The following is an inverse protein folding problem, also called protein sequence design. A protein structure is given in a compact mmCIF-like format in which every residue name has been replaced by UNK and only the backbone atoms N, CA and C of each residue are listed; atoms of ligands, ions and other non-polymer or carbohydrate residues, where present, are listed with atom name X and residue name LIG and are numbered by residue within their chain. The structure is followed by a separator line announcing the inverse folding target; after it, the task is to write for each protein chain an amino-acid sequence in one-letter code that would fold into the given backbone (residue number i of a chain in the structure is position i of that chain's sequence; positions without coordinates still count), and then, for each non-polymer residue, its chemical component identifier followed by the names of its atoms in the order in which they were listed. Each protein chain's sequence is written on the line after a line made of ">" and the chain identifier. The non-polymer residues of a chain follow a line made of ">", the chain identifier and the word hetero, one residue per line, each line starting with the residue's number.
data_IF_043827173868
#
_entry.id   IF_043827173868
#
_cell.length_a   1.000
_cell.length_b   1.000
_cell.length_c   1.000
_cell.angle_alpha   90.00
_cell.angle_beta   90.00
_cell.angle_gamma   90.00
#
_symmetry.space_group_name_H-M   'P 1'
#
loop_
_entity.id
_entity.type
_entity.pdbx_description
1 polymer ?
#
# COMPACT_ATOMS: atom_id res chain seq x y z
N UNK A 1 19.95 -30.15 12.26
CA UNK A 1 19.73 -29.18 12.10
C UNK A 1 18.16 -29.50 10.89
N UNK A 2 17.30 -29.49 11.43
CA UNK A 2 16.07 -30.12 10.09
C UNK A 2 15.60 -28.78 9.71
N UNK A 3 15.81 -28.59 8.78
CA UNK A 3 15.73 -27.38 7.52
C UNK A 3 14.03 -27.88 7.03
N UNK A 4 12.98 -27.78 7.70
CA UNK A 4 11.76 -27.80 7.13
C UNK A 4 11.65 -26.58 6.37
N UNK A 5 11.35 -26.99 4.97
CA UNK A 5 11.14 -25.78 4.41
C UNK A 5 9.59 -25.89 4.28
N UNK A 6 9.40 -24.80 4.77
CA UNK A 6 7.36 -24.99 4.69
C UNK A 6 6.65 -24.48 3.28
N UNK A 7 6.58 -25.20 2.84
CA UNK A 7 5.66 -25.16 1.47
C UNK A 7 4.31 -24.98 1.59
N UNK A 8 4.18 -23.66 0.98
CA UNK A 8 2.75 -23.10 1.29
C UNK A 8 2.56 -23.85 0.45
N UNK A 9 1.91 -24.71 -0.11
CA UNK A 9 1.42 -25.27 -1.20
C UNK A 9 0.27 -24.83 -2.12
N UNK A 10 0.59 -23.94 -3.40
CA UNK A 10 -0.60 -24.14 -4.02
C UNK A 10 -1.16 -25.45 -4.77
N UNK A 11 -2.15 -25.38 -4.44
CA UNK A 11 -3.20 -26.76 -5.10
C UNK A 11 -2.83 -27.20 -6.54
N UNK A 12 -2.60 -28.30 -6.14
CA UNK A 12 -1.89 -28.88 -8.12
C UNK A 12 -0.51 -28.72 -8.66
N UNK A 13 0.23 -27.77 -7.70
CA UNK A 13 1.75 -28.04 -7.85
C UNK A 13 2.34 -29.16 -7.89
N UNK A 14 2.83 -30.08 -8.66
CA UNK A 14 3.68 -31.00 -8.41
C UNK A 14 4.84 -30.82 -7.48
N UNK A 15 5.26 -31.83 -6.87
CA UNK A 15 6.36 -31.58 -6.05
C UNK A 15 8.03 -31.73 -6.51
N UNK A 16 8.51 -30.60 -5.72
CA UNK A 16 9.95 -29.82 -6.73
C UNK A 16 9.58 -28.67 -7.59
N UNK A 17 9.04 -28.70 -8.69
CA UNK A 17 8.67 -27.62 -9.36
C UNK A 17 8.22 -26.35 -8.74
N UNK A 18 9.37 -25.39 -8.06
CA UNK A 18 8.35 -23.83 -8.15
C UNK A 18 8.11 -22.88 -9.48
N UNK A 19 7.06 -22.63 -9.21
CA UNK A 19 6.72 -22.21 -10.44
C UNK A 19 6.98 -20.70 -10.75
N UNK A 20 7.65 -20.15 -9.47
CA UNK A 20 8.48 -18.60 -10.13
C UNK A 20 9.99 -18.41 -9.43
N UNK A 21 9.87 -19.80 -8.68
CA UNK A 21 11.37 -19.74 -8.43
C UNK A 21 12.44 -21.08 -8.76
N UNK A 22 13.46 -20.75 -9.00
CA UNK A 22 14.48 -21.95 -9.27
C UNK A 22 15.23 -21.92 -7.47
N UNK A 23 15.77 -23.60 -7.51
CA UNK A 23 16.59 -24.20 -6.71
C UNK A 23 17.25 -23.10 -6.05
N UNK A 24 17.96 -22.15 -7.01
CA UNK A 24 19.16 -21.24 -6.22
C UNK A 24 18.31 -19.95 -5.80
N UNK A 25 17.35 -19.93 -5.34
CA UNK A 25 15.96 -18.86 -5.43
C UNK A 25 15.96 -17.86 -5.99
N UNK A 26 16.67 -18.04 -7.54
CA UNK A 26 16.34 -16.83 -8.79
C UNK A 26 15.15 -16.83 -9.42
N UNK A 27 14.02 -15.77 -9.98
CA UNK A 27 13.34 -15.90 -10.02
C UNK A 27 13.06 -16.54 -11.55
N UNK A 28 12.14 -17.45 -12.04
CA UNK A 28 11.91 -17.95 -13.09
C UNK A 28 11.18 -17.18 -13.86
N UNK A 29 11.27 -16.97 -15.64
CA UNK A 29 11.06 -16.22 -16.62
C UNK A 29 9.31 -16.31 -16.15
N UNK A 30 8.36 -17.15 -16.09
CA UNK A 30 7.48 -16.83 -15.35
C UNK A 30 7.23 -16.35 -13.84
N UNK A 31 7.86 -16.68 -12.92
CA UNK A 31 7.84 -15.86 -12.21
C UNK A 31 8.42 -14.04 -12.49
N UNK A 32 9.22 -13.82 -13.28
CA UNK A 32 9.56 -12.43 -13.39
C UNK A 32 8.52 -11.48 -14.18
N UNK A 33 7.36 -12.58 -15.06
CA UNK A 33 6.36 -12.01 -15.73
C UNK A 33 5.14 -11.97 -14.68
N UNK A 34 5.02 -12.57 -13.64
CA UNK A 34 4.21 -12.33 -12.44
C UNK A 34 4.50 -11.00 -12.03
N UNK A 35 5.59 -11.09 -10.85
CA UNK A 35 5.90 -10.06 -10.19
C UNK A 35 6.00 -8.77 -11.26
N UNK A 36 5.99 -8.50 -12.55
CA UNK A 36 6.30 -7.20 -13.46
C UNK A 36 5.03 -6.41 -13.17
N UNK A 37 3.91 -7.50 -13.19
CA UNK A 37 2.87 -7.03 -12.92
C UNK A 37 2.30 -6.26 -11.54
N UNK A 38 2.47 -7.18 -10.86
CA UNK A 38 2.24 -7.41 -9.40
C UNK A 38 3.35 -5.76 -8.96
N UNK A 39 3.98 -5.83 -8.85
CA UNK A 39 5.06 -4.40 -8.32
C UNK A 39 4.39 -3.08 -9.28
N UNK A 40 4.00 -3.15 -10.29
CA UNK A 40 2.93 -1.65 -10.49
C UNK A 40 1.82 -2.14 -9.92
N UNK A 41 1.21 -3.08 -9.34
CA UNK A 41 -0.11 -2.82 -8.46
C UNK A 41 0.41 -2.20 -7.37
N UNK A 42 1.39 -2.88 -6.76
CA UNK A 42 1.89 -2.40 -5.32
C UNK A 42 2.37 -1.17 -5.39
N UNK A 43 3.28 -0.69 -6.59
CA UNK A 43 3.81 1.04 -5.97
C UNK A 43 2.46 1.85 -6.84
N UNK A 44 1.41 1.01 -7.23
CA UNK A 44 0.55 1.98 -7.59
C UNK A 44 -0.40 2.35 -5.80
N UNK A 45 -0.86 1.18 -5.60
CA UNK A 45 -1.11 1.12 -3.93
C UNK A 45 -0.75 1.67 -2.85
N UNK A 46 0.93 1.92 -2.70
CA UNK A 46 1.44 2.31 -1.72
C UNK A 46 1.31 3.77 -1.90
N UNK A 47 1.59 4.15 -3.63
CA UNK A 47 1.64 6.10 -4.20
C UNK A 47 0.22 6.50 -3.51
N UNK A 48 -1.13 5.54 -3.60
CA UNK A 48 -2.46 5.90 -3.27
C UNK A 48 -2.65 6.23 -1.67
N UNK A 49 -1.70 5.38 -0.86
CA UNK A 49 -1.87 5.82 0.39
C UNK A 49 -0.94 7.07 0.61
N UNK A 50 -0.09 7.54 -0.02
CA UNK A 50 0.98 8.23 0.26
C UNK A 50 0.52 9.57 -0.22
N UNK A 51 -0.63 9.41 -1.11
CA UNK A 51 -1.27 10.79 -1.65
C UNK A 51 -2.51 11.04 -0.87
N UNK A 52 -3.04 9.58 -0.03
CA UNK A 52 -4.18 10.55 1.11
C UNK A 52 -3.69 11.20 1.96
N UNK A 53 -2.26 10.36 2.46
CA UNK A 53 -1.73 11.41 4.00
C UNK A 53 -1.68 12.80 3.70
N UNK A 54 -0.69 12.42 2.72
CA UNK A 54 -0.51 14.60 2.22
C UNK A 54 -1.46 15.32 1.58
N UNK A 55 -2.56 14.71 1.39
CA UNK A 55 -4.21 15.39 1.37
C UNK A 55 -4.39 15.30 2.70
N UNK A 56 -4.38 14.99 3.61
CA UNK A 56 -5.02 14.72 4.77
C UNK A 56 -5.02 16.26 5.34
N UNK A 57 -6.23 16.75 6.15
CA UNK A 57 -6.18 18.16 6.61
C UNK A 57 -5.24 18.43 7.51
N UNK A 58 -4.58 17.99 8.01
CA UNK A 58 -3.82 18.31 9.34
C UNK A 58 -2.43 18.31 8.88
N UNK A 59 -1.89 17.66 7.80
CA UNK A 59 -1.02 17.71 6.67
C UNK A 59 -0.72 18.57 6.10
N UNK A 60 -2.02 19.33 5.46
CA UNK A 60 -1.52 20.83 4.47
C UNK A 60 -1.90 22.01 5.69
N UNK A 61 -2.49 21.92 6.46
CA UNK A 61 -2.65 23.12 7.36
C UNK A 61 -1.44 23.04 7.93
N UNK A 62 -0.36 21.76 8.24
CA UNK A 62 1.52 21.98 8.75
C UNK A 62 1.86 22.58 7.82
N UNK A 63 1.75 22.33 6.41
CA UNK A 63 2.97 22.30 5.25
C UNK A 63 2.56 23.90 4.92
N UNK A 64 0.94 24.55 5.01
CA UNK A 64 0.96 25.64 4.70
C UNK A 64 1.83 26.57 6.01
N UNK A 65 1.87 26.30 7.20
CA UNK A 65 1.95 27.15 8.32
C UNK A 65 3.98 27.05 8.04
N UNK A 66 4.69 25.59 7.82
CA UNK A 66 5.64 25.58 7.66
C UNK A 66 6.31 26.45 6.22
N UNK A 67 5.56 26.58 5.14
CA UNK A 67 5.84 27.21 4.25
C UNK A 67 6.01 28.82 4.23
N UNK A 68 4.95 29.36 5.00
CA UNK A 68 4.72 30.69 5.54
C UNK A 68 5.98 31.00 6.19
N UNK A 69 6.34 30.08 7.32
CA UNK A 69 7.34 30.61 8.40
C UNK A 69 8.69 30.55 7.50
N UNK A 70 8.78 29.61 6.46
CA UNK A 70 10.34 29.44 6.04
C UNK A 70 10.06 30.66 5.00
N UNK A 71 9.46 30.86 3.99
CA UNK A 71 9.08 32.14 2.76
C UNK A 71 9.35 33.19 3.80
N UNK A 72 8.94 33.51 5.18
CA UNK A 72 9.19 34.93 5.93
C UNK A 72 10.35 34.78 6.41
N UNK A 73 10.75 33.63 7.08
CA UNK A 73 12.35 33.48 7.75
C UNK A 73 13.21 34.13 6.20
N UNK A 74 12.95 33.98 4.93
CA UNK A 74 13.84 33.73 3.66
C UNK A 74 14.21 35.36 3.48
N UNK A 75 12.92 35.57 3.42
CA UNK A 75 12.81 37.16 2.53
C UNK A 75 12.98 37.96 3.71
N UNK A 76 12.55 38.55 5.09
CA UNK A 76 12.86 39.15 6.14
C UNK A 76 13.48 38.67 7.19
N UNK A 77 14.09 37.38 7.02
CA UNK A 77 15.39 36.97 8.33
C UNK A 77 14.30 36.73 9.52
N UNK A 78 15.85 35.80 10.82
CA UNK A 78 15.02 35.05 11.39
C UNK A 78 13.86 36.19 12.40
N UNK A 79 14.37 37.31 12.78
CA UNK A 79 13.85 37.87 13.97
C UNK A 79 13.23 38.81 13.62
N UNK A 80 12.62 39.07 12.04
CA UNK A 80 11.63 39.80 11.80
C UNK A 80 10.19 39.65 12.50
N UNK A 81 9.49 40.62 12.55
CA UNK A 81 7.88 40.18 13.59
C UNK A 81 7.29 39.57 12.75
N UNK A 82 7.05 39.97 11.71
CA UNK A 82 6.28 38.68 10.25
C UNK A 82 6.72 37.41 10.17
N UNK A 83 8.04 37.35 10.67
CA UNK A 83 8.60 35.56 11.20
C UNK A 83 8.30 35.17 12.39
N UNK A 84 8.53 35.59 13.36
CA UNK A 84 8.44 35.51 14.69
C UNK A 84 6.27 35.50 14.76
N UNK A 85 5.67 35.96 13.86
CA UNK A 85 4.41 35.82 14.19
C UNK A 85 3.69 34.09 13.35
N UNK A 86 4.12 33.97 12.24
CA UNK A 86 4.55 33.45 11.83
C UNK A 86 5.12 31.70 12.85
N UNK A 87 6.23 31.81 13.45
CA UNK A 87 6.71 30.87 14.02
C UNK A 87 5.83 30.16 14.99
N UNK A 88 4.93 31.36 15.85
CA UNK A 88 4.10 31.45 16.64
C UNK A 88 3.38 30.31 16.56
N UNK A 89 2.33 30.43 15.32
CA UNK A 89 1.05 29.67 14.55
C UNK A 89 1.63 28.40 14.61
N UNK A 90 2.86 28.42 14.20
CA UNK A 90 3.39 27.24 13.98
C UNK A 90 3.97 26.05 14.73
N UNK A 91 4.05 26.66 16.30
CA UNK A 91 4.59 25.88 17.29
C UNK A 91 3.54 25.83 18.37
N UNK A 92 2.51 26.32 18.00
CA UNK A 92 0.80 26.49 18.09
C UNK A 92 0.04 25.15 17.85
N UNK A 93 0.30 24.84 16.47
CA UNK A 93 -0.40 23.70 15.85
C UNK A 93 0.81 22.44 16.51
N UNK A 94 1.99 22.99 15.99
CA UNK A 94 2.60 21.34 16.80
C UNK A 94 2.72 20.96 18.29
N UNK A 95 2.19 22.28 18.47
CA UNK A 95 2.33 21.73 20.45
C UNK A 95 0.68 20.95 20.51
N UNK A 96 -0.05 21.06 19.52
CA UNK A 96 -1.89 21.01 20.15
C UNK A 96 -1.43 19.30 18.96
N UNK A 97 -0.61 19.68 18.05
CA UNK A 97 -1.39 18.09 16.55
C UNK A 97 0.28 17.49 16.92
N UNK A 98 1.35 17.28 18.25
CA UNK A 98 3.10 16.94 18.16
C UNK A 98 2.96 15.01 17.28
N UNK A 99 2.24 14.07 18.36
CA UNK A 99 1.99 13.38 18.13
C UNK A 99 1.56 12.84 16.22
N UNK A 100 0.17 12.98 16.41
CA UNK A 100 -0.57 12.69 14.98
C UNK A 100 0.39 13.43 14.13
N UNK A 101 1.30 14.29 13.75
CA UNK A 101 1.81 14.36 12.96
C UNK A 101 3.70 14.08 12.89
N UNK A 102 3.88 13.98 13.84
CA UNK A 102 4.66 12.28 14.04
C UNK A 102 4.67 11.12 13.39
N UNK A 103 3.31 10.50 13.58
CA UNK A 103 2.93 9.60 12.99
C UNK A 103 2.76 9.46 11.40
N UNK A 104 1.99 10.68 11.08
CA UNK A 104 1.97 10.94 9.81
C UNK A 104 3.59 11.13 8.85
N UNK A 105 4.50 12.05 9.48
CA UNK A 105 5.73 11.83 9.08
C UNK A 105 6.05 10.43 8.83
N UNK A 106 6.28 9.62 9.89
CA UNK A 106 6.39 7.76 10.03
C UNK A 106 6.15 7.24 8.92
N UNK A 107 5.03 7.74 8.77
CA UNK A 107 3.77 6.87 7.85
C UNK A 107 4.87 7.17 6.22
N UNK A 108 4.75 8.31 5.93
CA UNK A 108 4.99 9.31 4.58
C UNK A 108 6.53 8.46 4.78
N UNK A 109 7.17 8.52 5.14
CA UNK A 109 8.78 8.00 5.29
C UNK A 109 8.98 6.29 4.76
N UNK A 110 7.99 5.77 5.45
CA UNK A 110 7.76 4.07 5.60
C UNK A 110 7.14 4.10 3.69
N UNK A 111 6.22 4.92 3.73
CA UNK A 111 5.63 4.52 2.69
C UNK A 111 6.43 4.87 1.37
N UNK A 112 7.33 5.96 1.30
CA UNK A 112 8.43 6.57 0.11
C UNK A 112 9.50 5.67 0.00
N UNK A 113 10.27 4.98 1.59
CA UNK A 113 11.20 3.90 1.39
C UNK A 113 10.68 2.12 0.48
N UNK A 114 9.15 2.28 0.68
CA UNK A 114 8.38 0.91 0.31
C UNK A 114 8.08 1.30 -1.21
N UNK A 115 8.41 2.45 -1.82
CA UNK A 115 7.58 3.08 -3.27
C UNK A 115 9.05 2.63 -4.00
N UNK A 116 10.29 3.31 -3.35
CA UNK A 116 11.75 3.31 -3.39
C UNK A 116 12.23 1.81 -3.95
N UNK A 117 12.07 0.91 -3.21
CA UNK A 117 12.30 -0.47 -3.06
C UNK A 117 11.61 -1.38 -3.97
N UNK A 118 10.38 -1.23 -3.77
CA UNK A 118 9.24 -1.87 -5.32
C UNK A 118 9.94 -1.43 -6.62
N UNK A 119 10.42 -0.33 -6.99
CA UNK A 119 10.65 0.46 -7.89
C UNK A 119 12.03 -0.27 -8.55
N UNK A 120 12.93 -0.23 -7.35
CA UNK A 120 14.52 -0.92 -7.54
C UNK A 120 14.26 -2.91 -7.74
N UNK A 121 13.41 -2.89 -6.93
CA UNK A 121 12.67 -4.61 -7.67
C UNK A 121 12.06 -4.99 -9.12
N UNK A 122 11.27 -3.68 -9.70
CA UNK A 122 10.43 -3.52 -10.76
C UNK A 122 11.70 -3.51 -11.59
N UNK A 123 12.77 -2.27 -11.69
CA UNK A 123 13.50 -2.29 -12.49
C UNK A 123 14.94 -3.66 -12.60
N UNK A 124 15.15 -4.44 -11.50
CA UNK A 124 15.69 -5.85 -11.33
C UNK A 124 14.77 -6.46 -12.27
N UNK A 125 13.69 -6.78 -12.00
CA UNK A 125 12.93 -7.44 -13.16
C UNK A 125 13.02 -7.55 -14.28
N UNK A 126 13.48 -5.80 -14.81
CA UNK A 126 12.87 -5.31 -16.39
C UNK A 126 14.59 -5.52 -16.84
N UNK A 127 15.56 -6.10 -16.12
CA UNK A 127 17.59 -6.54 -16.15
C UNK A 127 17.46 -4.97 -16.37
N UNK A 128 17.55 -3.96 -16.01
CA UNK A 128 17.91 -2.44 -15.58
C UNK A 128 18.06 -1.99 -14.25
N UNK A 129 18.58 -2.69 -13.31
CA UNK A 129 18.77 -1.70 -12.45
C UNK A 129 19.93 -0.80 -12.15
N UNK A 130 19.84 0.19 -12.03
CA UNK A 130 20.73 0.89 -12.03
C UNK A 130 21.40 1.36 -10.63
N UNK A 131 22.64 1.39 -10.90
CA UNK A 131 23.58 1.25 -9.58
C UNK A 131 24.47 2.72 -10.09
N UNK A 132 24.08 3.30 -8.86
CA UNK A 132 24.14 4.52 -8.66
C UNK A 132 25.95 4.36 -8.42
N UNK A 133 26.89 5.11 -8.37
CA UNK A 133 28.31 5.32 -8.42
C UNK A 133 28.56 5.38 -7.04
N UNK A 134 27.94 5.62 -6.21
CA UNK A 134 28.22 5.42 -4.35
C UNK A 134 27.62 4.53 -3.63
N UNK A 135 26.60 3.57 -4.37
CA UNK A 135 25.55 2.77 -3.81
C UNK A 135 26.54 1.54 -3.06
N UNK A 136 26.56 1.25 -2.45
CA UNK A 136 27.05 -0.31 -1.96
C UNK A 136 26.28 -1.91 -2.87
N UNK A 137 26.97 -2.47 -3.40
CA UNK A 137 26.12 -3.53 -4.04
C UNK A 137 25.20 -4.41 -3.11
N UNK A 138 25.28 -4.74 -2.02
CA UNK A 138 25.01 -4.95 -0.80
C UNK A 138 23.56 -4.62 -0.41
N UNK A 139 23.93 -3.13 -0.41
CA UNK A 139 22.35 -2.04 -0.35
C UNK A 139 21.28 -2.47 -0.92
N UNK A 140 21.96 -2.31 -2.44
CA UNK A 140 21.07 -2.69 -3.63
C UNK A 140 20.48 -3.84 -3.18
N UNK A 141 21.04 -4.74 -3.41
CA UNK A 141 20.78 -6.45 -3.36
C UNK A 141 19.31 -6.54 -1.96
N UNK A 142 20.11 -5.67 -0.92
CA UNK A 142 18.85 -5.64 0.04
C UNK A 142 17.55 -5.07 -0.41
N UNK A 143 17.59 -3.88 -0.97
CA UNK A 143 16.48 -2.74 -1.33
C UNK A 143 15.63 -3.53 -2.59
N UNK A 144 16.43 -4.61 -3.16
CA UNK A 144 15.86 -5.27 -4.34
C UNK A 144 15.06 -6.50 -3.30
N UNK A 145 15.48 -6.99 -2.26
CA UNK A 145 15.17 -7.81 -1.86
C UNK A 145 13.33 -7.41 -0.52
N UNK A 146 13.84 -6.20 -0.06
CA UNK A 146 12.64 -5.25 0.28
C UNK A 146 11.34 -5.03 -0.12
N UNK A 147 11.99 -4.71 -1.78
CA UNK A 147 11.05 -4.49 -2.68
C UNK A 147 10.29 -5.96 -2.98
N UNK A 148 10.68 -6.61 -3.31
CA UNK A 148 9.98 -8.28 -3.31
C UNK A 148 8.76 -8.68 -1.78
N UNK A 149 9.24 -7.85 -0.94
CA UNK A 149 8.50 -8.41 0.34
C UNK A 149 7.08 -7.45 0.38
N UNK A 150 7.86 -6.56 0.23
CA UNK A 150 6.57 -5.20 -0.05
C UNK A 150 5.69 -5.75 -1.31
N UNK A 151 6.19 -6.08 -2.09
CA UNK A 151 4.88 -6.36 -3.20
C UNK A 151 4.50 -7.87 -2.75
N UNK A 152 4.78 -9.02 -2.10
CA UNK A 152 4.19 -10.06 -1.72
C UNK A 152 3.02 -9.34 -0.40
N UNK A 153 3.60 -8.99 0.51
CA UNK A 153 2.90 -8.04 1.07
C UNK A 153 1.45 -7.98 0.91
N UNK A 154 1.69 -6.32 -0.22
CA UNK A 154 0.31 -6.39 -1.13
C UNK A 154 -0.48 -7.16 -1.78
N UNK A 155 -0.39 -8.11 -1.88
CA UNK A 155 -0.74 -9.23 -2.80
C UNK A 155 -1.60 -9.69 -1.47
N UNK A 156 -0.72 -10.41 -0.16
CA UNK A 156 -1.72 -10.81 0.18
C UNK A 156 -3.04 -9.95 1.56
N UNK A 157 -2.25 -8.36 0.85
CA UNK A 157 -3.94 -7.66 1.46
C UNK A 157 -4.83 -7.66 0.64
N UNK A 158 -4.31 -7.87 -0.46
CA UNK A 158 -5.37 -7.84 -1.90
C UNK A 158 -5.76 -9.03 -1.82
N UNK A 159 -5.82 -10.35 -1.43
CA UNK A 159 -6.08 -11.33 -1.42
C UNK A 159 -7.20 -11.60 -0.17
N UNK A 160 -6.58 -10.78 1.09
CA UNK A 160 -7.12 -10.57 2.14
C UNK A 160 -8.79 -10.02 2.02
N UNK A 161 -8.49 -8.79 1.23
CA UNK A 161 -9.58 -7.44 1.42
C UNK A 161 -10.57 -8.78 0.04
N UNK A 162 -10.71 -9.70 -0.50
CA UNK A 162 -11.37 -9.84 -1.70
C UNK A 162 -11.78 -11.34 -1.14
N UNK A 163 -11.21 -11.99 -0.14
CA UNK A 163 -11.86 -13.09 0.51
C UNK A 163 -12.86 -12.55 1.60
N UNK A 164 -12.16 -11.36 2.17
CA UNK A 164 -13.19 -10.99 2.97
C UNK A 164 -14.54 -10.17 2.26
N UNK A 165 -14.13 -9.72 1.19
CA UNK A 165 -15.63 -9.31 0.13
C UNK A 165 -16.56 -10.75 -0.15
N UNK A 166 -15.90 -11.48 -0.58
CA UNK A 166 -16.20 -12.41 -1.00
C UNK A 166 -17.62 -13.48 -0.04
N UNK A 167 -16.61 -13.54 1.11
CA UNK A 167 -16.99 -14.08 2.68
C UNK A 167 -18.55 -13.01 3.05
N UNK A 168 -18.23 -11.59 2.68
CA UNK A 168 -19.50 -11.06 3.31
C UNK A 168 -20.60 -10.89 2.29
N UNK A 169 -20.22 -10.73 1.22
CA UNK A 169 -21.20 -11.58 0.00
C UNK A 169 -22.30 -12.30 -0.06
N UNK A 170 -21.78 -13.77 0.51
CA UNK A 170 -22.07 -14.55 0.78
C UNK A 170 -23.35 -15.06 1.62
N UNK A 171 -22.60 -14.48 2.98
CA UNK A 171 -23.54 -14.14 4.16
C UNK A 171 -24.20 -13.22 4.06
N UNK A 172 -24.38 -12.08 3.72
CA UNK A 172 -25.67 -10.97 3.62
C UNK A 172 -26.65 -11.94 2.62
N UNK A 173 -26.10 -12.16 1.44
CA UNK A 173 -27.15 -12.84 0.77
C UNK A 173 -27.86 -14.13 1.22
N UNK A 174 -27.16 -14.80 2.17
CA UNK A 174 -27.84 -15.98 2.88
C UNK A 174 -28.86 -15.56 3.92
N UNK A 175 -28.49 -14.53 4.65
CA UNK A 175 -29.26 -13.99 5.59
C UNK A 175 -30.08 -13.25 5.03
N UNK A 176 -30.58 -12.87 3.84
CA UNK A 176 -31.18 -11.89 3.09
C UNK A 176 -32.52 -13.05 2.79
N UNK A 177 -31.82 -13.74 1.93
CA UNK A 177 -32.81 -15.35 1.30
C UNK A 177 -33.32 -15.94 2.30
N UNK A 178 -33.02 -16.03 3.59
CA UNK A 178 -33.77 -16.64 4.97
C UNK A 178 -34.51 -15.88 5.11
N UNK A 179 -34.20 -14.50 5.79
CA UNK A 179 -35.15 -13.61 6.04
C UNK A 179 -36.33 -12.85 5.19
N UNK A 180 -35.86 -13.40 3.96
CA UNK A 180 -36.95 -12.57 2.79
C UNK A 180 -37.64 -13.80 1.94
N UNK A 181 -37.98 -14.52 2.56
CA UNK A 181 -38.51 -15.49 1.12
C UNK A 181 -38.81 -15.23 -0.65
N UNK A 182 -39.19 -13.84 -0.44
CA UNK A 182 -39.46 -13.34 -1.81
C UNK A 182 -38.86 -13.01 -3.07
N UNK A 183 -37.02 -12.64 -2.18
CA UNK A 183 -36.46 -12.81 -2.56
C UNK A 183 -35.84 -13.84 -2.92
N UNK A 184 -36.37 -14.81 -3.13
CA UNK A 184 -35.49 -16.76 -3.62
C UNK A 184 -35.71 -16.61 -5.42
N UNK A 185 -36.27 -15.75 -6.15
CA UNK A 185 -36.41 -16.07 -7.58
C UNK A 185 -34.84 -15.91 -8.16
N UNK A 186 -34.61 -16.70 -9.25
CA UNK A 186 -33.57 -16.21 -10.19
C UNK A 186 -33.27 -14.83 -10.84
N UNK A 187 -34.35 -13.96 -10.82
CA UNK A 187 -34.17 -12.84 -11.29
C UNK A 187 -34.18 -12.09 -10.37
N UNK A 188 -33.67 -12.01 -9.18
CA UNK A 188 -32.88 -10.95 -7.89
C UNK A 188 -32.17 -10.37 -8.40
N UNK A 189 -31.61 -9.41 -7.65
CA UNK A 189 -30.47 -8.68 -8.43
C UNK A 189 -30.15 -7.82 -7.36
N UNK A 190 -28.97 -7.62 -6.38
CA UNK A 190 -27.87 -7.37 -5.37
C UNK A 190 -26.61 -6.57 -5.51
N UNK A 191 -27.24 -5.69 -4.82
CA UNK A 191 -26.16 -4.65 -4.93
C UNK A 191 -25.30 -4.85 -3.59
N UNK A 192 -24.24 -4.24 -3.75
CA UNK A 192 -23.05 -4.22 -2.75
C UNK A 192 -22.10 -3.19 -2.47
N UNK A 193 -22.07 -2.91 -1.35
CA UNK A 193 -21.22 -1.88 -0.78
C UNK A 193 -19.72 -2.30 -0.97
N UNK A 194 -18.98 -1.46 -0.48
CA UNK A 194 -17.16 -1.59 -0.77
C UNK A 194 -17.17 -3.07 0.02
N UNK A 195 -17.48 -2.97 1.05
CA UNK A 195 -17.20 -4.43 2.09
C UNK A 195 -18.15 -5.44 1.81
N UNK A 196 -18.42 -5.54 0.45
CA UNK A 196 -19.41 -6.61 0.38
C UNK A 196 -20.60 -6.76 1.11
N UNK A 197 -20.89 -6.07 1.63
CA UNK A 197 -22.22 -6.19 1.91
C UNK A 197 -23.61 -5.86 1.11
N UNK A 198 -24.98 -6.96 1.30
CA UNK A 198 -25.86 -6.15 0.73
C UNK A 198 -26.69 -4.41 0.91
N UNK A 199 -26.72 -3.64 0.12
CA UNK A 199 -26.99 -2.66 -0.12
C UNK A 199 -28.52 -2.43 -0.70
N UNK A 200 -28.71 -3.33 -1.85
CA UNK A 200 -30.28 -3.32 -1.96
C UNK A 200 -30.34 -4.56 -2.59
N UNK A 201 -31.57 -5.21 -2.97
CA UNK A 201 -32.19 -6.20 -3.60
C UNK A 201 -33.64 -6.16 -3.85
N UNK A 202 -33.72 -6.04 -5.41
CA UNK A 202 -34.48 -5.82 -6.08
C UNK A 202 -34.91 -7.35 -6.93
N UNK A 203 -36.32 -7.06 -7.65
CA UNK A 203 -36.47 -8.56 -8.84
C UNK A 203 -36.17 -7.51 -9.78
N UNK A 204 -35.64 -8.23 -11.06
CA UNK A 204 -35.72 -7.97 -12.37
C UNK A 204 -37.26 -8.04 -13.10
N UNK A 205 -37.85 -7.13 -13.40
CA UNK A 205 -39.05 -7.41 -14.14
C UNK A 205 -39.09 -8.20 -15.82
#
# INVERSE_FOLDING_TARGET
>A
MNNELYHHGIKGQKWGVRRYQNEDGSLTNYGIRHYRKDTKRASKYYGIRKKELLNSKLYKEYKTLDNDYNFKRFNYGKYDRRTTAAANKLNEMLKTNRKELTDVHYKLRDLSDREKDIDRFNSYLNKNTPFHAFERKEDVINSINRGKQFTDEYLKLENGDKNFYKKNQRETKKYLLKTSPMLRGKDTIFEYDEYGRVTSARRSF
#
